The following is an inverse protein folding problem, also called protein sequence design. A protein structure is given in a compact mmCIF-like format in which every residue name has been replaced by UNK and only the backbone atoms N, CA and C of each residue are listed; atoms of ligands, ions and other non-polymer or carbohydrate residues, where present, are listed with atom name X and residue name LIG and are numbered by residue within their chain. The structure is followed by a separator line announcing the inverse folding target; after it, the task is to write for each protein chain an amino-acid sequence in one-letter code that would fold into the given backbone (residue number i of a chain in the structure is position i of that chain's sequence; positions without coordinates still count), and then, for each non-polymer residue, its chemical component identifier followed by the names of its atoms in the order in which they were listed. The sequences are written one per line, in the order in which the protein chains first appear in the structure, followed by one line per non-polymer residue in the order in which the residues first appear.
data_IF_954175080799
#
_entry.id   IF_954175080799
#
_cell.length_a   1.000
_cell.length_b   1.000
_cell.length_c   1.000
_cell.angle_alpha   90.00
_cell.angle_beta   90.00
_cell.angle_gamma   90.00
#
_symmetry.space_group_name_H-M   'P 1'
#
loop_
_entity.id
_entity.type
_entity.pdbx_description
1 polymer ?
#
# COMPACT_ATOMS: atom_id res chain seq x y z
N UNK A 1 -8.84 -2.89 5.67
CA UNK A 1 -7.80 -2.64 5.82
C UNK A 1 -7.35 -3.27 4.83
N UNK A 2 -6.55 -2.95 3.74
CA UNK A 2 -5.68 -4.42 2.97
C UNK A 2 -4.10 -3.81 3.44
N UNK A 3 -3.37 -4.52 3.83
CA UNK A 3 -1.75 -4.22 3.89
C UNK A 3 -1.30 -5.67 3.52
N UNK A 4 -0.72 -5.02 2.30
CA UNK A 4 0.70 -6.23 1.98
C UNK A 4 2.27 -6.89 2.64
N UNK A 5 2.82 -7.39 3.10
CA UNK A 5 3.71 -7.86 3.45
C UNK A 5 4.69 -8.26 2.45
N UNK A 6 5.83 -7.62 2.03
CA UNK A 6 6.92 -8.64 1.25
C UNK A 6 8.19 -8.95 1.81
N UNK A 7 8.84 -9.86 1.45
CA UNK A 7 9.89 -10.44 1.93
C UNK A 7 10.82 -9.51 1.38
N UNK A 8 12.23 -9.13 1.89
CA UNK A 8 12.74 -8.70 1.62
C UNK A 8 14.38 -9.10 2.07
N UNK A 9 15.50 -9.19 1.12
CA UNK A 9 16.66 -9.78 1.67
C UNK A 9 17.40 -8.46 1.30
N UNK A 10 18.21 -8.43 2.46
CA UNK A 10 19.12 -7.44 2.47
C UNK A 10 20.61 -7.79 2.60
N UNK A 11 21.30 -7.66 1.06
CA UNK A 11 22.46 -8.52 1.61
C UNK A 11 23.53 -7.08 1.87
N UNK A 12 24.37 -7.36 2.75
CA UNK A 12 25.59 -6.85 2.76
C UNK A 12 27.46 -6.81 1.90
N UNK A 13 27.45 -5.90 1.38
CA UNK A 13 28.52 -5.72 0.57
C UNK A 13 29.72 -5.43 1.51
N UNK A 14 30.72 -5.88 0.88
CA UNK A 14 32.16 -5.28 1.24
C UNK A 14 32.42 -4.64 2.12
N UNK A 15 31.81 -3.28 1.66
CA UNK A 15 32.18 -1.68 1.61
C UNK A 15 30.76 -1.35 2.82
N UNK A 16 30.19 -2.45 3.52
CA UNK A 16 28.84 -2.45 4.26
C UNK A 16 27.82 -1.56 3.92
N UNK A 17 27.91 -1.28 2.85
CA UNK A 17 26.68 -0.96 1.61
C UNK A 17 25.35 -1.97 1.79
N UNK A 18 24.67 -2.07 1.78
CA UNK A 18 23.58 -3.29 1.10
C UNK A 18 22.67 -3.20 -0.03
N UNK A 19 22.55 -3.99 -0.94
CA UNK A 19 21.73 -4.15 -2.05
C UNK A 19 20.37 -4.86 -1.45
N UNK A 20 19.21 -4.94 -1.57
CA UNK A 20 17.64 -5.41 -1.22
C UNK A 20 16.89 -5.39 -2.23
N UNK A 21 16.74 -7.22 -2.42
CA UNK A 21 15.74 -7.88 -3.22
C UNK A 21 14.46 -8.01 -2.86
N UNK A 22 13.66 -8.01 -3.61
CA UNK A 22 12.47 -8.10 -2.82
C UNK A 22 12.15 -9.34 -4.28
N UNK A 23 11.59 -10.37 -4.15
CA UNK A 23 11.78 -11.45 -5.31
C UNK A 23 10.11 -11.76 -5.94
N UNK A 24 9.18 -10.83 -4.95
CA UNK A 24 7.66 -11.07 -4.89
C UNK A 24 7.27 -10.19 -5.79
N UNK A 25 8.21 -8.95 -6.04
CA UNK A 25 8.18 -7.67 -7.30
C UNK A 25 8.60 -7.75 -8.33
N UNK A 26 8.93 -9.21 -8.99
CA UNK A 26 9.42 -9.50 -10.41
C UNK A 26 11.17 -8.53 -10.45
N UNK A 27 11.68 -9.36 -9.31
CA UNK A 27 12.98 -8.79 -9.50
C UNK A 27 13.55 -7.46 -8.80
N UNK A 28 12.43 -6.83 -8.13
CA UNK A 28 12.79 -5.25 -7.77
C UNK A 28 13.93 -5.34 -7.48
N UNK A 29 15.26 -4.50 -7.09
CA UNK A 29 15.70 -4.30 -6.47
C UNK A 29 16.66 -2.92 -6.25
N UNK A 30 16.84 -2.86 -5.20
CA UNK A 30 17.76 -0.85 -4.73
C UNK A 30 18.87 -1.33 -3.94
N UNK A 31 19.31 -0.13 -3.09
CA UNK A 31 20.75 0.23 -1.91
C UNK A 31 20.24 0.99 -1.52
N UNK A 32 21.26 0.87 -0.69
CA UNK A 32 21.24 2.16 0.97
C UNK A 32 22.80 1.94 1.04
N UNK A 33 23.37 2.81 1.91
CA UNK A 33 24.52 2.77 2.69
C UNK A 33 24.78 2.60 3.96
N UNK A 34 23.62 2.31 4.31
CA UNK A 34 23.10 1.51 5.64
C UNK A 34 22.01 0.68 5.88
N UNK A 35 21.33 -0.18 6.77
CA UNK A 35 20.26 -0.93 6.77
C UNK A 35 19.29 0.35 6.99
N UNK A 36 19.16 0.76 7.68
CA UNK A 36 17.71 1.88 7.75
C UNK A 36 17.65 2.79 6.26
N UNK A 37 18.68 3.25 5.48
CA UNK A 37 18.23 3.50 4.43
C UNK A 37 18.16 2.82 3.50
N UNK A 38 18.68 1.40 3.35
CA UNK A 38 18.49 0.34 2.74
C UNK A 38 17.01 -0.18 2.68
N UNK A 39 15.90 -0.18 4.01
CA UNK A 39 14.96 -0.12 3.97
C UNK A 39 13.99 1.36 3.87
N UNK A 40 14.54 2.20 3.92
CA UNK A 40 13.65 3.08 3.53
C UNK A 40 13.50 3.46 1.74
N UNK A 41 14.70 2.73 1.44
CA UNK A 41 14.87 2.70 -0.23
C UNK A 41 13.59 2.09 -0.63
N UNK A 42 13.56 1.02 -0.05
CA UNK A 42 12.62 -0.56 -0.12
C UNK A 42 11.61 -0.17 -0.07
N UNK A 43 11.11 0.33 0.64
CA UNK A 43 9.76 1.16 0.77
C UNK A 43 9.53 1.91 -0.43
N UNK A 44 9.97 2.55 -0.41
CA UNK A 44 9.77 3.68 -2.20
C UNK A 44 10.05 2.75 -2.80
N UNK A 45 10.34 1.63 -3.30
CA UNK A 45 10.80 0.85 -4.76
C UNK A 45 9.12 0.02 -4.50
N UNK A 46 8.86 -0.77 -3.50
CA UNK A 46 7.43 -0.88 -3.85
C UNK A 46 6.12 0.01 -3.78
N UNK A 47 6.32 1.41 -3.41
CA UNK A 47 5.49 2.22 -3.63
C UNK A 47 5.56 2.59 -5.02
N UNK A 48 6.95 2.90 -5.46
CA UNK A 48 7.03 3.03 -7.64
C UNK A 48 6.34 2.01 -8.14
N UNK A 49 6.56 0.81 -7.65
CA UNK A 49 6.02 -0.24 -8.49
C UNK A 49 4.66 -0.15 -8.59
N UNK A 50 4.21 0.27 -7.49
CA UNK A 50 2.58 0.40 -7.66
C UNK A 50 1.98 1.53 -8.41
N UNK A 51 3.11 1.88 -8.39
CA UNK A 51 2.44 3.39 -8.82
C UNK A 51 2.69 3.40 -10.95
N UNK A 52 3.91 2.19 -11.08
CA UNK A 52 3.78 1.97 -12.14
C UNK A 52 2.84 0.75 -12.74
N UNK A 53 2.55 0.06 -12.02
CA UNK A 53 1.89 -0.77 -12.03
C UNK A 53 0.67 -0.92 -11.48
N UNK A 54 -0.48 -0.32 -11.85
CA UNK A 54 -1.75 -0.03 -11.40
C UNK A 54 -2.84 -0.94 -10.75
N UNK A 55 -2.80 -2.04 -11.94
CA UNK A 55 -3.16 -3.34 -12.52
C UNK A 55 -2.90 -4.48 -11.35
N UNK A 56 -1.94 -4.26 -10.59
CA UNK A 56 -1.33 -5.32 -9.71
C UNK A 56 -1.72 -4.78 -8.30
N UNK A 57 -2.15 -3.45 -8.28
CA UNK A 57 -2.62 -2.96 -6.92
C UNK A 57 -3.33 -3.69 -6.18
N UNK A 58 -4.42 -4.77 -6.64
CA UNK A 58 -5.59 -5.82 -6.09
C UNK A 58 -4.87 -7.29 -6.00
N UNK A 59 -3.92 -7.76 -6.39
CA UNK A 59 -3.50 -8.92 -7.41
C UNK A 59 -2.91 -9.73 -6.11
N UNK A 60 -2.27 -9.22 -5.37
CA UNK A 60 -1.73 -9.72 -4.09
C UNK A 60 -2.51 -9.89 -3.15
N UNK A 61 -3.86 -11.30 -2.82
CA UNK A 61 -4.35 -11.64 -1.90
C UNK A 61 -3.64 -12.41 -0.98
N UNK A 62 -2.47 -11.97 0.15
CA UNK A 62 -1.96 -12.43 1.21
C UNK A 62 -2.49 -11.87 1.90
N UNK A 63 -2.39 -12.80 3.12
CA UNK A 63 -3.12 -12.48 4.34
C UNK A 63 -1.70 -13.33 4.83
N UNK A 64 -0.59 -12.29 5.14
CA UNK A 64 0.28 -12.79 5.99
C UNK A 64 0.33 -11.85 7.03
N UNK A 65 0.51 -12.27 8.58
CA UNK A 65 1.29 -11.78 9.75
C UNK A 65 2.42 -11.27 9.99
N UNK A 66 3.29 -10.83 8.55
CA UNK A 66 4.42 -10.60 8.08
C UNK A 66 5.73 -11.55 8.54
N UNK A 67 6.68 -10.86 8.48
CA UNK A 67 8.22 -12.23 8.44
C UNK A 67 8.78 -11.83 9.70
N UNK A 68 9.27 -12.33 10.40
CA UNK A 68 10.01 -11.76 11.80
C UNK A 68 11.40 -11.36 10.97
N UNK A 69 12.19 -10.34 11.17
CA UNK A 69 13.30 -10.18 10.99
C UNK A 69 13.99 -11.06 11.51
N UNK A 70 14.89 -11.71 10.73
CA UNK A 70 16.32 -13.08 11.13
C UNK A 70 17.12 -12.96 9.92
N UNK A 71 18.53 -13.52 10.15
CA UNK A 71 19.24 -13.56 9.73
C UNK A 71 19.52 -14.84 9.36
N UNK A 72 20.02 -15.07 8.14
CA UNK A 72 20.35 -16.36 7.17
C UNK A 72 21.82 -16.22 7.31
N UNK A 73 23.00 -15.55 7.21
CA UNK A 73 24.04 -15.70 7.62
C UNK A 73 24.49 -13.97 8.27
N UNK A 74 25.87 -13.82 8.26
CA UNK A 74 26.79 -12.62 8.36
C UNK A 74 26.36 -11.39 7.49
N UNK A 75 26.16 -11.63 6.07
CA UNK A 75 25.91 -10.99 5.13
C UNK A 75 24.35 -10.67 4.68
N UNK A 76 23.49 -11.47 4.95
CA UNK A 76 22.01 -11.69 4.06
C UNK A 76 20.82 -11.67 5.50
N UNK A 77 20.61 -10.69 5.73
CA UNK A 77 19.14 -10.54 6.98
C UNK A 77 17.81 -10.01 5.60
N UNK A 78 16.97 -11.41 6.82
CA UNK A 78 15.34 -10.90 5.96
C UNK A 78 14.64 -10.06 6.69
N UNK A 79 14.00 -9.04 6.09
CA UNK A 79 12.97 -8.15 6.82
C UNK A 79 11.49 -8.30 6.01
N UNK A 80 10.27 -7.86 6.31
CA UNK A 80 9.32 -7.40 5.46
C UNK A 80 9.49 -5.80 5.44
N UNK A 81 8.81 -5.79 4.26
CA UNK A 81 8.70 -4.58 3.99
C UNK A 81 7.02 -4.67 4.15
N UNK A 82 6.70 -3.48 4.81
CA UNK A 82 5.24 -3.34 5.02
C UNK A 82 4.51 -2.40 3.86
N UNK A 83 3.38 -2.59 3.03
CA UNK A 83 2.45 -1.62 2.20
C UNK A 83 1.22 -1.25 2.24
N UNK A 84 0.90 -0.23 2.96
CA UNK A 84 -0.84 -0.39 3.28
C UNK A 84 -1.42 0.21 1.93
N UNK A 85 -2.02 -0.50 1.57
CA UNK A 85 -2.77 -0.62 -0.08
C UNK A 85 -3.80 0.69 0.18
N UNK A 86 -4.40 1.13 1.19
CA UNK A 86 -5.46 1.78 1.50
C UNK A 86 -4.94 3.28 1.87
N UNK A 87 -3.55 3.60 2.37
CA UNK A 87 -3.11 4.54 2.33
C UNK A 87 -2.57 5.00 0.66
N UNK A 88 -1.58 3.72 0.32
CA UNK A 88 -1.72 4.36 -0.91
C UNK A 88 -2.67 4.78 -1.83
N UNK A 89 -3.85 4.25 -1.71
CA UNK A 89 -4.48 4.86 -3.04
C UNK A 89 -5.36 6.16 -2.60
N UNK A 90 -5.37 6.26 -0.75
CA UNK A 90 -5.71 7.73 -0.93
C UNK A 90 -4.64 8.46 -0.75
N UNK A 91 -3.29 8.44 -1.08
CA UNK A 91 -2.30 9.55 -1.71
C UNK A 91 -2.09 9.39 -3.16
N UNK A 92 -2.65 8.70 -3.88
CA UNK A 92 -2.41 8.66 -4.98
C UNK A 92 -3.54 8.46 -6.36
N UNK A 93 -4.27 8.49 -5.75
CA UNK A 93 -6.00 8.32 -6.35
C UNK A 93 -6.75 9.58 -6.01
N UNK A 94 -6.55 10.69 -6.37
CA UNK A 94 -6.98 11.66 -5.47
C UNK A 94 -8.12 12.66 -6.61
N UNK A 95 -7.70 12.41 -7.84
CA UNK A 95 -8.77 12.95 -8.76
C UNK A 95 -10.23 12.63 -8.62
N UNK A 96 -10.89 14.08 -8.69
CA UNK A 96 -12.69 13.75 -8.98
C UNK A 96 -12.96 12.45 -9.76
N UNK A 97 -13.91 11.85 -9.12
CA UNK A 97 -14.67 11.33 -10.65
C UNK A 97 -15.89 11.30 -10.31
N UNK A 98 -16.91 10.80 -11.30
CA UNK A 98 -18.27 10.84 -10.90
C UNK A 98 -19.08 9.55 -10.96
N UNK A 99 -19.66 9.20 -10.37
CA UNK A 99 -20.35 7.85 -9.70
C UNK A 99 -21.80 8.24 -9.86
N UNK A 100 -22.48 7.46 -10.62
CA UNK A 100 -24.01 7.65 -10.52
C UNK A 100 -24.66 6.56 -9.35
N UNK A 101 -25.48 6.99 -9.01
CA UNK A 101 -26.32 6.20 -7.51
C UNK A 101 -27.26 5.38 -7.63
N UNK A 102 -27.99 4.19 -7.68
CA UNK A 102 -29.41 4.05 -7.56
C UNK A 102 -29.95 4.15 -6.54
N UNK A 103 -30.99 4.98 -6.40
CA UNK A 103 -31.66 4.97 -4.69
C UNK A 103 -33.04 4.87 -4.41
N UNK A 104 -33.67 4.30 -3.76
CA UNK A 104 -34.69 3.97 -3.89
C UNK A 104 -35.71 6.12 -3.98
N UNK A 105 -36.70 6.62 -4.75
CA UNK A 105 -37.56 7.31 -4.78
C UNK A 105 -37.48 8.15 -3.50
N UNK A 106 -37.35 7.81 -2.78
CA UNK A 106 -38.19 8.33 -1.21
C UNK A 106 -36.33 9.12 -0.55
N UNK A 107 -35.07 8.38 -1.08
CA UNK A 107 -34.25 8.89 -0.32
C UNK A 107 -33.86 10.35 -1.13
N UNK A 108 -34.22 10.01 -2.77
CA UNK A 108 -33.84 11.63 -2.99
C UNK A 108 -35.04 12.17 -2.72
N UNK A 109 -36.00 12.38 -2.70
CA UNK A 109 -36.96 13.37 -2.40
C UNK A 109 -36.50 13.91 -1.15
N UNK A 110 -36.15 12.83 -0.09
CA UNK A 110 -35.86 13.67 1.32
C UNK A 110 -34.37 14.22 1.25
N UNK A 111 -33.41 14.23 0.16
CA UNK A 111 -31.92 14.64 0.14
C UNK A 111 -31.99 15.73 -0.32
N UNK A 112 -33.31 16.06 -1.67
CA UNK A 112 -33.52 16.90 -2.20
C UNK A 112 -34.13 18.24 -1.03
N UNK A 113 -35.34 18.20 -0.42
CA UNK A 113 -35.96 18.34 0.50
C UNK A 113 -35.38 19.01 1.84
N UNK A 114 -34.34 18.21 2.23
CA UNK A 114 -33.53 18.55 3.56
C UNK A 114 -32.39 19.25 3.05
N UNK A 115 -31.90 19.46 1.52
CA UNK A 115 -30.46 19.75 1.67
C UNK A 115 -29.21 19.17 2.13
N UNK A 116 -28.94 17.92 1.88
CA UNK A 116 -28.41 17.08 2.29
C UNK A 116 -27.40 17.07 1.42
N UNK A 117 -25.94 16.98 1.65
CA UNK A 117 -25.13 17.08 0.68
C UNK A 117 -24.47 15.46 0.81
N UNK A 118 -25.15 14.73 -0.23
CA UNK A 118 -25.24 13.20 -0.05
C UNK A 118 -23.87 12.98 -0.56
N UNK A 119 -23.13 13.70 -1.13
CA UNK A 119 -21.59 12.91 -1.71
C UNK A 119 -20.75 13.24 -0.44
N UNK A 120 -21.24 14.31 0.43
CA UNK A 120 -20.14 14.46 1.89
C UNK A 120 -20.55 13.30 2.41
N UNK A 121 -22.00 13.05 2.82
CA UNK A 121 -22.18 11.53 3.63
C UNK A 121 -21.74 10.39 2.80
N UNK A 122 -21.68 10.02 2.07
CA UNK A 122 -21.48 9.08 0.79
C UNK A 122 -19.36 8.40 1.60
N UNK A 123 -18.93 9.95 1.78
CA UNK A 123 -17.20 9.72 1.53
C UNK A 123 -16.99 9.26 2.90
N UNK A 124 -18.13 10.23 4.07
CA UNK A 124 -17.62 9.85 5.32
C UNK A 124 -18.26 8.40 5.67
N UNK A 125 -19.11 8.11 5.04
CA UNK A 125 -19.02 6.36 5.67
C UNK A 125 -18.68 5.60 5.00
N UNK A 126 -17.45 5.74 4.00
CA UNK A 126 -16.88 4.67 3.18
C UNK A 126 -15.65 4.70 4.43
N UNK A 127 -15.17 6.21 5.22
CA UNK A 127 -14.26 6.63 5.49
C UNK A 127 -14.66 5.74 7.06
N UNK A 128 -15.63 5.49 7.57
CA UNK A 128 -16.18 5.23 8.81
C UNK A 128 -16.02 3.50 8.51
N UNK A 129 -16.96 3.11 7.20
CA UNK A 129 -16.28 1.65 7.24
C UNK A 129 -15.02 1.29 7.62
N UNK A 130 -13.87 1.97 6.49
CA UNK A 130 -13.07 1.67 6.24
C UNK A 130 -11.66 1.60 8.03
N UNK A 131 -12.45 2.35 8.40
CA UNK A 131 -11.65 2.71 10.27
C UNK A 131 -11.79 1.36 10.86
N UNK A 132 -12.73 0.37 10.17
CA UNK A 132 -13.71 -0.97 11.11
C UNK A 132 -12.48 -2.05 11.08
#
# INVERSE_FOLDING_TARGET
MITYYFKAYFIRKNDNSYIVEIPELDDCFTCGKTFDEAYSSATELVKKYFEEHPNQLYHYLRVYEGYEEYDIDEHVKVATIVFDVDEFVKENYTNEVTMTLKVPEWVDHFAEREGIPVTEYLQKAVEEHMAE
#
